data_IF_130458025857
#
_entry.id   IF_130458025857
#
_cell.length_a   1.000
_cell.length_b   1.000
_cell.length_c   1.000
_cell.angle_alpha   90.00
_cell.angle_beta   90.00
_cell.angle_gamma   90.00
#
_symmetry.space_group_name_H-M   'P 1'
#
loop_
_entity.id
_entity.type
_entity.pdbx_description
1 polymer ?
#
# COMPACT_ATOMS: atom_id res chain seq x y z
N UNK A 1 21.79 -38.36 37.63
CA UNK A 1 21.33 -36.63 37.74
C UNK A 1 21.51 -36.35 36.92
N UNK A 2 20.65 -35.25 36.79
CA UNK A 2 20.34 -34.38 35.40
C UNK A 2 21.44 -32.94 35.19
N UNK A 3 21.59 -32.85 33.78
CA UNK A 3 22.27 -31.89 33.57
C UNK A 3 21.53 -31.03 33.15
N UNK A 4 20.87 -29.86 33.99
CA UNK A 4 20.25 -28.65 33.48
C UNK A 4 21.64 -28.10 32.68
N UNK A 5 21.25 -27.78 31.24
CA UNK A 5 21.54 -26.93 30.35
C UNK A 5 21.11 -25.31 30.97
N UNK A 6 21.53 -24.91 31.58
CA UNK A 6 21.06 -23.31 31.29
C UNK A 6 21.74 -22.58 30.42
N UNK A 7 21.41 -22.83 29.37
CA UNK A 7 22.02 -22.16 28.17
C UNK A 7 21.67 -20.57 28.46
N UNK A 8 23.05 -19.66 28.77
CA UNK A 8 22.75 -18.31 29.13
C UNK A 8 23.00 -17.34 28.24
N UNK A 9 21.61 -17.36 27.67
CA UNK A 9 21.46 -16.23 26.42
C UNK A 9 21.11 -15.07 26.93
N UNK A 10 21.96 -14.06 26.88
CA UNK A 10 21.50 -12.82 27.54
C UNK A 10 20.32 -12.27 27.50
N UNK A 11 20.23 -11.27 28.48
CA UNK A 11 18.70 -10.48 28.02
C UNK A 11 18.19 -9.98 26.87
N UNK A 12 19.32 -9.57 26.32
CA UNK A 12 19.46 -9.17 24.97
C UNK A 12 18.75 -9.83 24.21
N UNK A 13 19.42 -11.19 23.85
CA UNK A 13 19.59 -12.34 23.15
C UNK A 13 17.69 -12.47 22.94
N UNK A 14 17.47 -12.84 24.19
CA UNK A 14 15.88 -13.18 24.28
C UNK A 14 14.76 -12.50 23.66
N UNK A 15 15.33 -10.80 24.02
CA UNK A 15 14.73 -10.21 23.58
C UNK A 15 14.57 -9.72 21.64
N UNK A 16 15.70 -9.85 21.63
CA UNK A 16 15.84 -9.74 20.56
C UNK A 16 14.88 -10.93 19.46
N UNK A 17 15.02 -12.15 20.42
CA UNK A 17 14.75 -13.29 19.23
C UNK A 17 13.33 -13.33 19.69
N UNK A 18 12.86 -12.84 20.71
CA UNK A 18 10.96 -12.79 21.20
C UNK A 18 10.50 -11.42 20.04
N UNK A 19 11.34 -10.19 19.82
CA UNK A 19 10.83 -9.52 18.51
C UNK A 19 10.97 -9.86 17.76
N UNK A 20 11.76 -10.49 16.96
CA UNK A 20 11.96 -11.36 15.53
C UNK A 20 10.68 -12.22 15.74
N UNK A 21 10.56 -13.12 16.27
CA UNK A 21 9.26 -14.16 16.52
C UNK A 21 7.86 -13.40 16.32
N UNK A 22 7.75 -12.39 17.50
CA UNK A 22 6.94 -11.73 17.12
C UNK A 22 5.96 -10.88 16.42
N UNK A 23 7.38 -10.20 15.43
CA UNK A 23 7.40 -9.56 14.26
C UNK A 23 6.92 -10.81 12.87
N UNK A 24 7.74 -12.31 13.33
CA UNK A 24 7.20 -13.28 12.17
C UNK A 24 6.06 -14.06 12.30
N UNK A 25 5.73 -13.81 13.64
CA UNK A 25 3.77 -14.44 14.11
C UNK A 25 3.00 -12.84 13.79
N UNK A 26 3.29 -12.05 13.55
CA UNK A 26 2.34 -10.90 13.47
C UNK A 26 1.29 -10.57 11.90
N UNK A 27 2.28 -11.50 11.08
CA UNK A 27 1.47 -11.72 9.40
C UNK A 27 0.81 -10.37 9.34
N UNK A 28 1.34 -9.43 8.80
CA UNK A 28 0.82 -8.23 8.16
C UNK A 28 -0.65 -8.45 7.24
N UNK A 29 -1.37 -8.63 8.16
CA UNK A 29 -2.55 -8.88 7.34
C UNK A 29 -2.91 -7.72 6.64
N UNK A 30 -2.93 -6.96 5.20
CA UNK A 30 -3.28 -6.30 4.60
C UNK A 30 -4.78 -6.48 4.55
N UNK A 31 -5.69 -4.76 4.41
CA UNK A 31 -6.89 -4.65 4.78
C UNK A 31 -7.19 -4.61 2.79
N UNK A 32 -7.89 -5.60 2.13
CA UNK A 32 -8.51 -5.56 0.99
C UNK A 32 -8.43 -3.96 -0.05
N UNK A 33 -7.88 -3.67 -1.10
CA UNK A 33 -7.57 -2.51 -1.98
C UNK A 33 -9.39 -2.34 -1.90
N UNK A 34 -9.17 -0.90 -1.79
CA UNK A 34 -10.72 -0.52 -2.01
C UNK A 34 -10.80 -0.64 -3.98
N UNK A 35 -11.70 -0.71 -4.42
CA UNK A 35 -12.40 -1.59 -5.72
C UNK A 35 -12.07 -0.15 -6.40
N UNK A 36 -12.27 0.97 -6.44
CA UNK A 36 -11.87 1.88 -6.94
C UNK A 36 -10.55 1.82 -7.40
N UNK A 37 -9.15 1.78 -6.55
CA UNK A 37 -8.40 1.38 -6.90
C UNK A 37 -7.52 0.89 -8.38
N UNK A 38 -8.43 0.02 -8.53
CA UNK A 38 -8.18 -0.89 -9.77
C UNK A 38 -9.05 -0.18 -10.75
N UNK A 39 -9.85 0.59 -11.14
CA UNK A 39 -10.71 0.69 -11.89
C UNK A 39 -9.73 1.82 -12.89
N UNK A 40 -9.89 1.50 -14.51
CA UNK A 40 -9.38 2.51 -14.97
C UNK A 40 -9.82 3.68 -15.73
N UNK A 41 -9.53 4.86 -15.35
CA UNK A 41 -10.01 6.02 -15.85
C UNK A 41 -10.01 6.08 -17.85
N UNK A 42 -11.48 6.00 -18.51
CA UNK A 42 -11.19 6.08 -19.88
C UNK A 42 -10.85 7.34 -20.49
N UNK A 43 -10.34 7.47 -21.65
CA UNK A 43 -10.26 8.71 -22.21
C UNK A 43 -11.23 9.59 -22.76
N UNK A 44 -10.89 10.53 -22.94
CA UNK A 44 -11.67 11.32 -23.19
C UNK A 44 -12.55 11.30 -24.51
N UNK A 45 -13.80 11.54 -24.74
CA UNK A 45 -14.19 10.78 -26.16
C UNK A 45 -13.95 12.11 -27.17
N UNK A 46 -13.64 11.81 -28.41
CA UNK A 46 -13.37 12.44 -29.58
C UNK A 46 -14.20 12.10 -31.02
N UNK A 47 -14.45 13.01 -30.96
CA UNK A 47 -15.06 13.24 -32.52
C UNK A 47 -14.32 13.65 -33.90
N UNK A 48 -14.42 12.61 -35.29
CA UNK A 48 -14.36 13.71 -36.41
C UNK A 48 -14.70 15.16 -36.65
N UNK A 49 -13.91 16.23 -36.45
CA UNK A 49 -14.04 17.38 -36.68
C UNK A 49 -13.59 18.29 -35.53
N UNK A 50 -13.29 17.49 -34.38
CA UNK A 50 -13.57 18.41 -32.88
C UNK A 50 -12.08 19.22 -32.69
N UNK A 51 -11.97 19.99 -32.13
CA UNK A 51 -10.68 20.94 -31.80
C UNK A 51 -9.48 20.73 -31.13
N UNK A 52 -8.42 20.40 -31.58
CA UNK A 52 -7.67 19.62 -31.05
C UNK A 52 -7.44 20.18 -29.49
N UNK A 53 -7.20 21.38 -29.33
CA UNK A 53 -6.80 21.78 -28.18
C UNK A 53 -8.56 22.00 -27.20
N UNK A 54 -9.31 21.52 -27.56
CA UNK A 54 -10.75 21.51 -26.69
C UNK A 54 -9.98 19.85 -26.41
N UNK A 55 -10.02 19.17 -27.31
CA UNK A 55 -9.95 17.47 -27.53
C UNK A 55 -8.73 17.37 -25.72
N UNK A 56 -7.28 18.14 -26.25
CA UNK A 56 -6.37 17.95 -25.20
C UNK A 56 -7.02 18.54 -23.63
N UNK A 57 -7.51 19.55 -24.13
CA UNK A 57 -8.43 19.91 -22.56
C UNK A 57 -9.60 19.01 -21.84
N UNK A 58 -9.72 17.98 -22.82
CA UNK A 58 -11.06 16.87 -22.28
C UNK A 58 -9.95 15.92 -21.59
N UNK A 59 -9.17 15.58 -22.42
CA UNK A 59 -8.27 14.80 -21.77
C UNK A 59 -7.45 14.82 -20.62
N UNK A 60 -7.23 16.02 -20.72
CA UNK A 60 -6.47 16.54 -18.88
C UNK A 60 -7.00 16.26 -17.75
N UNK A 61 -8.82 16.34 -18.14
CA UNK A 61 -9.07 16.30 -17.16
C UNK A 61 -9.70 14.77 -16.80
N UNK A 62 -9.49 14.02 -17.59
CA UNK A 62 -9.69 12.47 -17.06
C UNK A 62 -8.39 12.17 -16.46
N UNK A 63 -7.10 12.62 -17.04
CA UNK A 63 -5.59 12.35 -16.28
C UNK A 63 -5.77 13.12 -15.02
N UNK A 64 -6.72 13.92 -14.98
CA UNK A 64 -6.51 14.61 -13.23
C UNK A 64 -6.92 13.78 -12.56
N UNK A 65 -8.85 13.24 -12.97
CA UNK A 65 -9.25 12.06 -11.97
C UNK A 65 -8.51 10.70 -11.80
N UNK A 66 -7.84 10.62 -13.25
CA UNK A 66 -6.90 9.32 -12.88
C UNK A 66 -5.85 9.53 -11.53
N UNK A 67 -5.13 10.68 -11.74
CA UNK A 67 -4.26 10.96 -10.77
C UNK A 67 -4.71 11.24 -9.32
N UNK A 68 -6.13 12.05 -9.39
CA UNK A 68 -6.61 12.30 -7.99
C UNK A 68 -6.87 10.48 -7.37
N UNK A 69 -7.36 9.68 -7.80
CA UNK A 69 -7.70 8.16 -7.99
C UNK A 69 -6.25 7.52 -7.39
N UNK A 70 -5.20 7.72 -7.94
CA UNK A 70 -3.79 7.26 -7.83
C UNK A 70 -3.37 7.55 -6.53
N UNK A 71 -3.77 9.26 -6.41
CA UNK A 71 -3.51 9.80 -4.31
C UNK A 71 -4.10 9.19 -4.19
N UNK A 72 -5.14 8.86 -3.64
CA UNK A 72 -6.56 8.63 -2.68
C UNK A 72 -6.03 7.32 -2.72
N UNK A 73 -5.44 6.52 -3.55
CA UNK A 73 -4.76 4.87 -3.29
C UNK A 73 -3.83 4.45 -2.75
N UNK A 74 -2.66 5.70 -3.11
CA UNK A 74 -1.46 5.29 -1.94
C UNK A 74 -1.24 6.54 -0.91
N UNK A 75 -2.77 6.84 -0.44
CA UNK A 75 -2.45 7.52 0.93
C UNK A 75 -3.37 6.81 1.78
N UNK A 76 -4.06 5.66 1.29
CA UNK A 76 -4.72 5.17 1.80
C UNK A 76 -3.91 3.49 2.31
N UNK A 77 -2.55 3.17 1.57
CA UNK A 77 -1.68 2.16 1.72
C UNK A 77 -0.89 2.78 2.68
N UNK A 78 -0.71 4.41 2.81
CA UNK A 78 0.10 4.74 3.41
C UNK A 78 -0.20 4.32 5.38
N UNK A 79 -1.12 4.94 5.32
CA UNK A 79 -1.82 4.96 6.12
C UNK A 79 -2.14 3.77 7.05
N UNK A 80 -2.54 2.59 6.34
CA UNK A 80 -2.59 0.81 6.51
C UNK A 80 -1.19 0.74 6.73
N UNK A 81 -0.50 1.09 6.70
CA UNK A 81 1.24 0.63 6.91
C UNK A 81 1.81 1.61 7.89
N UNK A 82 1.50 2.70 8.02
CA UNK A 82 1.49 3.54 9.04
C UNK A 82 0.70 2.50 10.27
N UNK A 83 -0.41 1.83 10.14
CA UNK A 83 -1.14 1.30 11.25
C UNK A 83 -0.95 0.28 12.02
N UNK A 84 0.41 -0.49 10.94
CA UNK A 84 0.76 -1.77 11.02
C UNK A 84 2.32 -1.85 11.64
N UNK A 85 2.59 -0.95 11.47
CA UNK A 85 3.85 -0.53 12.59
C UNK A 85 3.74 0.03 13.95
#
# INVERSE_FOLDING_TARGET
MLATLTGCSTDAALRKAATGKGIAAARVTLPPLPGDCREMEPHAPVKVGDEARSVLKAERRQLDKANARVGRCANHYDATAKALK
#
